data_IF_500167085616
#
_entry.id   IF_500167085616
#
_cell.length_a   1.000
_cell.length_b   1.000
_cell.length_c   1.000
_cell.angle_alpha   90.00
_cell.angle_beta   90.00
_cell.angle_gamma   90.00
#
_symmetry.space_group_name_H-M   'P 1'
#
loop_
_entity.id
_entity.type
_entity.pdbx_description
1 polymer ?
#
# COMPACT_ATOMS: atom_id res chain seq x y z
N UNK A 1 12.51 19.33 -16.30
CA UNK A 1 11.37 20.62 -16.11
C UNK A 1 10.48 21.21 -17.26
N UNK A 2 10.18 19.98 -18.37
CA UNK A 2 9.46 21.01 -19.35
C UNK A 2 7.51 19.72 -19.26
N UNK A 3 7.52 18.85 -18.00
CA UNK A 3 6.63 18.38 -17.77
C UNK A 3 5.28 18.94 -16.49
N UNK A 4 5.92 19.78 -15.68
CA UNK A 4 4.22 20.38 -15.00
C UNK A 4 4.17 21.64 -15.50
N UNK A 5 4.90 21.73 -16.33
CA UNK A 5 3.71 23.12 -16.90
C UNK A 5 2.63 22.91 -18.00
N UNK A 6 2.14 21.86 -18.50
CA UNK A 6 1.41 20.74 -19.31
C UNK A 6 -0.01 20.66 -18.38
N UNK A 7 0.40 19.95 -17.44
CA UNK A 7 -0.77 19.32 -16.25
C UNK A 7 -1.59 20.41 -16.27
N UNK A 8 -1.26 21.49 -15.75
CA UNK A 8 -2.24 22.67 -14.84
C UNK A 8 -3.05 22.87 -16.38
N UNK A 9 -2.59 23.28 -17.36
CA UNK A 9 -3.75 23.64 -18.37
C UNK A 9 -4.10 22.52 -19.31
N UNK A 10 -3.71 21.02 -18.80
CA UNK A 10 -5.07 20.44 -19.10
C UNK A 10 -6.18 20.08 -17.90
N UNK A 11 -6.13 19.95 -16.77
CA UNK A 11 -6.81 20.54 -15.54
C UNK A 11 -7.81 21.30 -15.98
N UNK A 12 -7.41 22.68 -16.54
CA UNK A 12 -8.35 23.70 -16.65
C UNK A 12 -9.42 23.30 -17.88
N UNK A 13 -8.71 22.63 -18.82
CA UNK A 13 -9.32 22.27 -20.07
C UNK A 13 -10.55 21.35 -19.73
N UNK A 14 -9.97 19.97 -18.95
CA UNK A 14 -10.85 19.44 -18.35
C UNK A 14 -11.80 19.59 -17.39
N UNK A 15 -11.86 20.67 -16.51
CA UNK A 15 -12.80 21.15 -15.90
C UNK A 15 -13.97 22.46 -16.41
N UNK A 16 -13.41 22.62 -17.43
CA UNK A 16 -14.29 23.50 -18.33
C UNK A 16 -14.93 22.48 -19.52
N UNK A 17 -14.42 21.20 -19.75
CA UNK A 17 -15.19 20.74 -21.08
C UNK A 17 -16.23 19.69 -20.16
N UNK A 18 -15.93 19.53 -18.69
CA UNK A 18 -16.79 18.34 -17.74
C UNK A 18 -18.13 19.62 -17.91
N UNK A 19 -17.57 20.98 -17.25
CA UNK A 19 -18.51 21.65 -16.94
C UNK A 19 -19.37 22.23 -17.82
N UNK A 20 -19.30 21.99 -19.38
CA UNK A 20 -19.86 22.42 -20.88
C UNK A 20 -20.96 21.10 -20.92
N UNK A 21 -20.38 20.07 -20.52
CA UNK A 21 -21.46 18.63 -20.70
C UNK A 21 -22.39 18.79 -19.71
N UNK A 22 -21.88 19.01 -18.77
CA UNK A 22 -22.97 18.61 -17.36
C UNK A 22 -23.92 19.85 -17.50
N UNK A 23 -23.13 21.07 -18.37
CA UNK A 23 -24.47 22.28 -18.67
C UNK A 23 -25.62 22.12 -19.73
N UNK A 24 -25.19 20.31 -20.56
CA UNK A 24 -25.83 19.90 -22.00
C UNK A 24 -26.89 19.01 -21.59
N UNK A 25 -26.55 18.79 -20.25
CA UNK A 25 -27.64 17.21 -19.61
C UNK A 25 -27.07 16.19 -20.17
N UNK A 26 -25.81 15.97 -20.43
CA UNK A 26 -25.16 14.61 -21.22
C UNK A 26 -25.42 13.58 -19.79
N UNK A 27 -26.10 12.51 -20.68
CA UNK A 27 -26.22 10.93 -19.48
C UNK A 27 -24.78 10.84 -18.80
N UNK A 28 -24.66 10.33 -17.65
CA UNK A 28 -23.60 10.12 -16.73
C UNK A 28 -22.68 8.51 -17.73
N UNK A 29 -23.39 8.41 -18.06
CA UNK A 29 -22.86 7.16 -19.27
C UNK A 29 -22.13 7.81 -20.24
N UNK A 30 -22.26 8.68 -20.84
CA UNK A 30 -21.77 9.42 -21.89
C UNK A 30 -20.56 10.39 -21.73
N UNK A 31 -20.52 10.76 -20.71
CA UNK A 31 -19.47 11.04 -19.98
C UNK A 31 -18.40 10.46 -19.81
N UNK A 32 -18.67 9.53 -18.99
CA UNK A 32 -17.41 7.98 -18.83
C UNK A 32 -16.64 7.17 -20.33
N UNK A 33 -17.90 7.36 -21.42
CA UNK A 33 -17.21 7.07 -22.67
C UNK A 33 -16.59 7.64 -22.97
N UNK A 34 -16.38 8.85 -23.05
CA UNK A 34 -15.74 10.15 -23.50
C UNK A 34 -14.64 10.07 -22.30
N UNK A 35 -14.44 10.35 -21.44
CA UNK A 35 -13.14 10.07 -20.43
C UNK A 35 -12.37 8.89 -20.63
N UNK A 36 -13.35 7.67 -20.82
CA UNK A 36 -12.26 6.59 -20.94
C UNK A 36 -11.53 6.36 -22.10
N UNK A 37 -11.93 7.14 -23.68
CA UNK A 37 -11.94 7.60 -24.57
C UNK A 37 -10.74 8.44 -24.84
N UNK A 38 -10.74 8.69 -24.18
CA UNK A 38 -9.29 10.16 -23.99
C UNK A 38 -8.21 9.43 -23.10
N UNK A 39 -8.70 9.13 -21.97
CA UNK A 39 -7.54 8.47 -21.08
C UNK A 39 -7.16 6.99 -21.90
N UNK A 40 -7.66 6.39 -22.75
CA UNK A 40 -7.24 5.30 -23.93
C UNK A 40 -6.04 6.01 -24.81
N UNK A 41 -6.61 6.97 -25.50
CA UNK A 41 -5.49 7.71 -26.34
C UNK A 41 -4.79 8.49 -25.55
N UNK A 42 -4.31 9.08 -24.26
CA UNK A 42 -3.21 9.31 -23.97
C UNK A 42 -2.40 8.25 -23.16
N UNK A 43 -3.06 7.04 -23.08
CA UNK A 43 -1.93 6.04 -23.02
C UNK A 43 -1.80 5.66 -24.41
N UNK A 44 -2.09 5.67 -25.00
CA UNK A 44 -1.58 5.40 -26.48
C UNK A 44 -0.24 6.09 -27.08
N UNK A 45 1.02 6.03 -26.61
CA UNK A 45 1.80 6.87 -26.66
C UNK A 45 2.56 5.37 -27.48
N UNK A 46 3.13 5.69 -28.60
CA UNK A 46 4.32 5.18 -29.33
C UNK A 46 5.04 4.34 -28.70
N UNK A 47 5.65 3.12 -28.63
CA UNK A 47 7.32 2.19 -27.94
C UNK A 47 7.92 3.10 -27.60
N UNK A 48 8.37 3.96 -28.90
CA UNK A 48 9.49 4.47 -29.03
C UNK A 48 9.37 6.08 -28.28
N UNK A 49 8.43 6.09 -27.57
CA UNK A 49 8.07 7.44 -26.67
C UNK A 49 8.05 7.17 -25.52
N UNK A 50 7.34 6.14 -25.19
CA UNK A 50 7.38 5.28 -23.80
C UNK A 50 8.70 5.23 -23.10
N UNK A 51 9.52 4.43 -23.95
CA UNK A 51 11.01 4.18 -23.93
C UNK A 51 11.86 5.07 -22.74
N UNK A 52 11.92 6.07 -23.55
CA UNK A 52 12.94 7.20 -22.39
C UNK A 52 12.03 7.99 -21.47
N UNK A 53 10.78 8.10 -21.70
CA UNK A 53 9.89 8.67 -20.30
C UNK A 53 10.12 7.72 -19.47
N UNK A 54 9.69 6.30 -19.45
CA UNK A 54 10.00 5.20 -18.68
C UNK A 54 11.38 5.43 -18.25
N UNK A 55 12.41 5.49 -18.87
CA UNK A 55 13.16 5.55 -18.01
C UNK A 55 13.69 6.61 -17.73
N UNK A 56 13.76 7.92 -17.72
CA UNK A 56 13.60 9.10 -17.33
C UNK A 56 12.99 9.22 -15.98
N UNK A 57 11.81 8.38 -15.63
CA UNK A 57 11.14 8.30 -14.55
C UNK A 57 11.46 7.51 -13.57
N UNK A 58 11.81 6.33 -14.25
CA UNK A 58 12.86 5.30 -13.21
C UNK A 58 14.04 5.97 -12.46
N UNK A 59 14.67 6.76 -13.44
CA UNK A 59 15.48 7.93 -12.95
C UNK A 59 15.44 8.42 -11.91
N UNK A 60 14.06 9.04 -12.07
CA UNK A 60 13.69 10.08 -10.94
C UNK A 60 13.22 9.25 -9.65
N UNK A 61 12.65 8.39 -9.79
CA UNK A 61 12.34 7.34 -8.27
C UNK A 61 13.29 6.58 -7.61
N UNK A 62 14.36 6.27 -8.55
CA UNK A 62 15.38 6.06 -8.25
C UNK A 62 15.89 6.63 -7.31
N UNK A 63 16.08 8.01 -7.93
CA UNK A 63 17.17 9.16 -7.43
C UNK A 63 16.03 9.78 -6.10
N UNK A 64 14.82 10.33 -6.05
CA UNK A 64 14.39 10.94 -4.99
C UNK A 64 13.29 9.63 -3.61
N UNK A 65 12.88 8.29 -4.11
CA UNK A 65 12.69 7.56 -3.76
C UNK A 65 13.41 6.39 -2.84
N UNK A 66 14.58 5.96 -3.76
CA UNK A 66 15.68 4.88 -3.05
C UNK A 66 16.86 5.23 -2.36
N UNK A 67 17.42 6.81 -2.90
CA UNK A 67 18.38 7.50 -1.84
C UNK A 67 17.96 7.65 -0.33
N UNK A 68 18.28 6.98 0.54
CA UNK A 68 17.65 7.88 1.62
C UNK A 68 18.98 8.30 2.37
N UNK A 69 19.12 8.82 3.43
CA UNK A 69 20.42 9.13 4.44
C UNK A 69 21.30 7.98 4.82
N UNK A 70 20.54 6.62 4.99
CA UNK A 70 21.06 5.53 4.62
C UNK A 70 21.92 4.94 3.68
N UNK A 71 21.67 5.12 2.91
CA UNK A 71 22.59 4.67 1.29
C UNK A 71 23.35 5.66 1.35
N UNK A 72 23.09 6.67 1.66
CA UNK A 72 24.73 7.99 1.52
C UNK A 72 25.50 7.72 2.81
N UNK A 73 25.31 7.20 3.91
CA UNK A 73 26.21 6.27 5.32
C UNK A 73 26.97 5.18 4.76
N UNK A 74 25.93 4.51 4.14
CA UNK A 74 26.34 2.96 3.32
C UNK A 74 27.45 3.49 2.43
N UNK A 75 27.30 4.15 1.34
CA UNK A 75 28.13 4.75 0.36
C UNK A 75 29.68 5.26 0.76
N UNK A 76 29.29 6.48 2.15
CA UNK A 76 30.54 6.95 2.71
C UNK A 76 31.32 6.22 3.43
N UNK A 77 30.51 5.35 4.01
CA UNK A 77 31.75 3.77 4.65
C UNK A 77 32.24 3.19 3.77
N UNK A 78 31.75 2.64 2.60
CA UNK A 78 32.17 1.23 1.79
C UNK A 78 33.56 2.01 0.99
N UNK A 79 33.19 3.41 0.57
CA UNK A 79 34.40 4.17 -0.36
C UNK A 79 35.22 4.33 0.95
N UNK A 80 34.87 5.10 2.01
CA UNK A 80 35.93 5.09 3.30
C UNK A 80 36.56 4.26 3.44
N UNK A 81 36.15 2.51 3.82
CA UNK A 81 36.84 1.65 3.76
C UNK A 81 37.86 1.09 2.42
N UNK A 82 37.34 1.05 1.80
CA UNK A 82 38.10 0.64 0.62
C UNK A 82 39.24 1.64 0.54
N UNK A 83 39.14 2.96 0.31
CA UNK A 83 40.43 3.71 0.35
C UNK A 83 41.31 3.37 1.03
N UNK A 84 41.15 3.45 2.60
CA UNK A 84 41.87 2.90 3.80
C UNK A 84 42.28 1.36 3.44
N UNK A 85 41.88 0.79 3.16
CA UNK A 85 42.43 -0.63 2.65
C UNK A 85 43.39 -0.37 1.96
N UNK A 86 43.09 -0.16 0.75
CA UNK A 86 43.64 0.20 -0.50
C UNK A 86 45.32 0.50 -0.07
N UNK A 87 45.19 1.86 0.63
CA UNK A 87 46.24 2.48 0.93
C UNK A 87 46.80 1.97 2.50
N UNK A 88 47.08 0.82 3.01
CA UNK A 88 47.71 0.27 3.69
C UNK A 88 48.30 -0.92 3.00
N UNK A 89 47.52 -1.84 2.28
CA UNK A 89 47.91 -2.86 1.57
C UNK A 89 48.55 -2.69 -0.11
N UNK A 90 48.71 -1.64 -0.60
CA UNK A 90 49.50 -0.68 -1.50
C UNK A 90 50.61 -1.38 -1.95
N UNK A 91 51.12 -1.89 -0.38
CA UNK A 91 52.88 -2.34 -0.69
C UNK A 91 53.03 -4.01 -0.27
N UNK A 92 52.04 -4.31 0.02
CA UNK A 92 51.92 -5.40 0.46
C UNK A 92 51.31 -6.42 -0.86
N UNK A 93 52.44 -7.45 -1.50
CA UNK A 93 51.90 -8.22 -2.55
C UNK A 93 51.16 -9.77 -1.94
N UNK A 94 51.40 -9.96 -0.65
CA UNK A 94 50.46 -10.98 0.21
C UNK A 94 49.32 -10.51 0.07
N UNK A 95 48.80 -9.55 0.23
CA UNK A 95 47.56 -9.12 0.35
C UNK A 95 46.66 -10.28 -0.69
N UNK A 96 45.67 -10.61 0.29
CA UNK A 96 44.93 -11.45 -0.67
C UNK A 96 42.95 -11.08 0.21
N UNK A 97 42.98 -10.07 -0.14
CA UNK A 97 41.03 -9.33 0.01
C UNK A 97 40.46 -10.62 -0.52
N UNK A 98 40.40 -11.97 -1.12
CA UNK A 98 39.48 -12.99 -1.44
C UNK A 98 39.45 -14.09 -0.39
N UNK A 99 40.28 -14.00 0.70
CA UNK A 99 39.75 -15.01 1.79
C UNK A 99 38.77 -15.40 2.15
N UNK A 100 37.76 -14.10 2.02
CA UNK A 100 36.28 -14.75 2.68
C UNK A 100 35.76 -15.21 1.69
N UNK A 101 35.20 -16.56 1.42
CA UNK A 101 34.19 -16.63 0.77
C UNK A 101 33.01 -15.67 0.48
N UNK A 102 32.66 -14.72 -0.23
CA UNK A 102 32.20 -13.76 -0.69
C UNK A 102 30.63 -14.18 -1.58
N UNK A 103 30.81 -15.50 -2.05
CA UNK A 103 29.68 -16.22 -2.92
C UNK A 103 28.38 -16.40 -1.41
N UNK A 104 29.14 -17.03 -0.24
CA UNK A 104 28.66 -17.49 0.66
C UNK A 104 27.42 -16.31 1.45
N UNK A 105 27.94 -15.15 1.97
CA UNK A 105 27.74 -13.68 2.32
C UNK A 105 26.97 -13.29 1.32
N UNK A 106 26.82 -13.19 -0.09
CA UNK A 106 26.00 -12.91 -0.74
C UNK A 106 25.03 -13.75 -1.28
N UNK A 107 24.98 -15.12 -1.08
CA UNK A 107 23.66 -15.73 -0.51
C UNK A 107 23.02 -15.47 1.01
N UNK A 108 23.73 -15.57 2.32
CA UNK A 108 23.31 -15.12 3.25
C UNK A 108 22.58 -13.76 3.14
N UNK A 109 22.92 -13.19 2.46
CA UNK A 109 22.07 -11.83 2.24
C UNK A 109 21.10 -12.15 1.25
N UNK A 110 21.10 -12.26 0.21
CA UNK A 110 20.03 -12.36 -0.81
C UNK A 110 19.10 -13.32 -0.41
N UNK A 111 18.85 -14.20 0.39
CA UNK A 111 18.36 -15.48 0.21
C UNK A 111 17.04 -14.52 1.12
N UNK A 112 17.42 -14.36 2.93
CA UNK A 112 16.47 -13.61 3.80
C UNK A 112 16.02 -12.37 2.61
N UNK A 113 16.80 -11.50 1.98
CA UNK A 113 16.08 -10.52 1.26
C UNK A 113 14.73 -10.72 0.25
N UNK A 114 15.48 -11.75 -0.36
CA UNK A 114 14.08 -12.30 -1.68
C UNK A 114 12.85 -13.17 -0.14
N UNK A 115 13.10 -13.68 0.64
CA UNK A 115 12.19 -13.95 1.77
C UNK A 115 11.42 -12.80 1.87
N UNK A 116 11.83 -11.89 2.43
CA UNK A 116 11.65 -10.53 2.92
C UNK A 116 10.69 -9.82 2.21
N UNK A 117 10.81 -9.52 1.14
CA UNK A 117 10.34 -8.96 -0.28
C UNK A 117 9.03 -9.65 -0.79
N UNK A 118 9.59 -11.03 -0.48
CA UNK A 118 7.63 -11.82 -0.87
C UNK A 118 7.24 -11.98 0.11
N UNK A 119 7.35 -12.01 1.52
CA UNK A 119 6.66 -11.75 3.05
C UNK A 119 5.80 -10.77 2.41
N UNK A 120 6.58 -9.17 2.47
CA UNK A 120 5.77 -7.74 1.82
C UNK A 120 4.78 -7.99 1.39
N UNK A 121 5.28 -8.72 -0.20
CA UNK A 121 4.46 -8.99 -1.27
C UNK A 121 2.96 -9.47 -0.90
N UNK A 122 2.92 -10.80 -0.33
CA UNK A 122 1.80 -11.24 -0.31
C UNK A 122 1.04 -11.13 1.25
N UNK A 123 1.52 -9.84 1.90
CA UNK A 123 0.92 -9.18 3.22
C UNK A 123 0.03 -8.12 2.13
N UNK A 124 0.56 -7.41 1.42
CA UNK A 124 0.78 -5.93 0.35
C UNK A 124 -0.78 -7.03 -0.54
N UNK A 125 -0.75 -7.77 -0.91
CA UNK A 125 -1.99 -8.46 -2.17
C UNK A 125 -3.00 -9.11 -1.15
N UNK A 126 -2.86 -9.59 0.06
CA UNK A 126 -3.89 -9.96 0.94
C UNK A 126 -4.85 -8.70 1.37
N UNK A 127 -3.88 -7.72 1.81
CA UNK A 127 -4.86 -6.40 2.09
C UNK A 127 -5.46 -5.68 0.80
N UNK A 128 -5.08 -5.90 -0.26
CA UNK A 128 -6.03 -5.85 -1.45
C UNK A 128 -7.10 -6.43 -1.93
N UNK A 129 -6.71 -7.57 -1.67
CA UNK A 129 -7.81 -8.06 -1.60
C UNK A 129 -9.00 -8.25 -0.42
N UNK A 130 -8.75 -8.59 0.67
CA UNK A 130 -9.65 -8.03 1.66
C UNK A 130 -10.46 -6.57 1.84
N UNK A 131 -9.72 -5.57 1.13
CA UNK A 131 -10.36 -4.59 0.90
C UNK A 131 -11.31 -4.54 -0.50
N UNK A 132 -10.95 -5.63 -1.41
CA UNK A 132 -12.13 -5.47 -2.40
C UNK A 132 -13.14 -6.32 -1.64
N UNK A 133 -12.86 -7.34 -1.00
CA UNK A 133 -13.97 -8.34 -0.50
C UNK A 133 -14.97 -7.41 0.68
N UNK A 134 -14.12 -5.98 1.28
CA UNK A 134 -14.96 -5.39 2.09
C UNK A 134 -16.05 -4.38 1.31
N UNK A 135 -15.42 -3.78 0.27
CA UNK A 135 -16.10 -3.15 -1.20
C UNK A 135 -17.01 -4.08 -1.68
N UNK A 136 -17.19 -5.09 -2.21
CA UNK A 136 -17.80 -5.63 -2.73
C UNK A 136 -19.03 -6.33 -1.67
N UNK A 137 -19.04 -6.76 -0.32
CA UNK A 137 -19.87 -7.03 0.41
C UNK A 137 -20.57 -6.16 0.90
N UNK A 138 -20.18 -5.09 0.90
CA UNK A 138 -20.67 -3.88 1.17
C UNK A 138 -21.60 -3.22 0.22
N UNK A 139 -21.24 -3.21 -0.70
CA UNK A 139 -22.23 -2.78 -2.19
C UNK A 139 -23.41 -4.00 -2.00
N UNK A 140 -23.01 -5.26 -1.94
CA UNK A 140 -24.20 -6.37 -1.92
C UNK A 140 -24.63 -6.04 -0.81
N UNK A 141 -24.60 -5.73 0.45
CA UNK A 141 -25.36 -5.41 1.64
C UNK A 141 -26.30 -4.24 1.56
N UNK A 142 -25.93 -3.19 0.63
CA UNK A 142 -26.50 -2.30 0.10
C UNK A 142 -27.84 -2.29 -0.56
N UNK A 143 -27.37 -3.41 -1.59
CA UNK A 143 -28.38 -3.60 -3.07
C UNK A 143 -29.50 -4.64 -2.03
N UNK A 144 -29.43 -5.36 -0.82
CA UNK A 144 -30.21 -5.73 -0.39
C UNK A 144 -30.95 -4.84 0.45
N UNK A 145 -30.49 -4.27 1.23
CA UNK A 145 -31.73 -3.41 1.66
C UNK A 145 -32.49 -2.10 0.47
N UNK A 146 -31.64 -1.85 -0.14
CA UNK A 146 -32.07 -0.93 -1.00
C UNK A 146 -32.88 -1.74 -2.33
N UNK A 147 -32.91 -2.36 -3.06
CA UNK A 147 -33.58 -3.26 -4.27
C UNK A 147 -34.64 -4.30 -3.66
N UNK A 148 -33.66 -5.46 -2.66
CA UNK A 148 -34.49 -6.72 -2.15
C UNK A 148 -35.84 -6.66 -2.09
N UNK A 149 -36.97 -6.97 -3.13
CA UNK A 149 -38.40 -7.36 -2.59
C UNK A 149 -38.64 -8.85 -2.33
N UNK A 150 -39.21 -9.26 -1.44
CA UNK A 150 -39.19 -10.31 -0.88
C UNK A 150 -40.99 -10.91 -1.25
N UNK A 151 -41.68 -10.63 -1.98
CA UNK A 151 -42.99 -10.79 -2.71
C UNK A 151 -42.91 -12.17 -3.19
N UNK A 152 -43.57 -13.01 -2.84
CA UNK A 152 -44.61 -13.90 -3.59
C UNK A 152 -44.69 -15.76 -3.33
N UNK A 153 -45.68 -15.69 -2.47
CA UNK A 153 -45.93 -17.03 -3.36
C UNK A 153 -47.13 -16.86 -4.56
N UNK A 154 -47.70 -17.83 -4.76
CA UNK A 154 -48.93 -17.56 -6.14
C UNK A 154 -50.18 -17.56 -5.41
N UNK A 155 -50.59 -16.42 -5.46
CA UNK A 155 -51.82 -16.55 -4.93
C UNK A 155 -52.64 -16.21 -3.19
N UNK A 156 -51.25 -15.20 -2.72
CA UNK A 156 -51.54 -14.97 -1.39
C UNK A 156 -51.26 -13.67 -1.87
N UNK A 157 -51.82 -12.21 -0.98
CA UNK A 157 -51.83 -11.11 -0.80
C UNK A 157 -50.72 -10.84 -0.44
N UNK A 158 -49.67 -10.21 -1.70
CA UNK A 158 -47.69 -9.80 -1.54
C UNK A 158 -47.62 -9.09 -0.35
N UNK A 159 -47.37 -9.54 0.72
CA UNK A 159 -46.45 -8.99 1.89
C UNK A 159 -44.95 -8.51 1.34
N UNK A 160 -45.12 -8.21 -0.01
CA UNK A 160 -43.34 -7.49 -0.38
C UNK A 160 -43.25 -5.93 0.07
N UNK A 161 -42.32 -5.15 -0.54
CA UNK A 161 -41.78 -4.77 -0.20
C UNK A 161 -43.09 -3.10 -0.62
N UNK A 162 -43.83 -3.41 -1.53
CA UNK A 162 -44.88 -2.57 -2.16
C UNK A 162 -45.72 -2.37 -0.97
N UNK A 163 -45.93 -3.52 -0.11
CA UNK A 163 -47.09 -3.13 0.20
C UNK A 163 -46.89 -3.19 2.37
N UNK A 164 -45.70 -2.70 1.92
CA UNK A 164 -44.80 -2.71 3.52
C UNK A 164 -45.12 -0.66 4.06
N UNK A 165 -45.32 -0.49 4.98
CA UNK A 165 -45.40 0.68 5.53
C UNK A 165 -43.76 1.71 5.42
N UNK A 166 -42.83 0.76 5.54
CA UNK A 166 -41.53 1.16 4.98
C UNK A 166 -41.20 2.47 4.29
N UNK A 167 -40.83 3.41 4.46
CA UNK A 167 -39.99 4.58 3.76
C UNK A 167 -38.83 3.67 3.18
N UNK A 168 -38.92 3.84 1.58
CA UNK A 168 -38.12 2.94 1.60
C UNK A 168 -36.81 3.52 0.75
N UNK A 169 -36.96 5.40 0.70
CA UNK A 169 -36.16 6.10 0.23
C UNK A 169 -35.18 6.48 1.79
N UNK A 170 -35.92 6.77 2.85
CA UNK A 170 -35.37 7.19 3.75
C UNK A 170 -34.23 6.01 4.41
N UNK A 171 -34.83 4.36 4.33
CA UNK A 171 -34.23 3.08 4.70
C UNK A 171 -33.12 3.16 3.63
N UNK A 172 -33.32 3.28 2.44
CA UNK A 172 -32.02 3.40 1.71
C UNK A 172 -30.98 4.29 1.87
N UNK A 173 -30.89 5.67 2.11
CA UNK A 173 -30.42 6.66 2.65
C UNK A 173 -29.54 6.60 3.57
N UNK A 174 -30.43 5.88 4.83
CA UNK A 174 -29.75 5.52 6.16
C UNK A 174 -28.54 4.45 5.89
N UNK A 175 -29.29 3.45 5.47
CA UNK A 175 -28.73 2.54 5.12
C UNK A 175 -27.11 2.31 4.13
N UNK A 176 -26.90 3.79 3.36
CA UNK A 176 -26.01 4.53 2.50
C UNK A 176 -25.03 4.93 3.25
N UNK A 177 -25.49 5.76 4.19
CA UNK A 177 -25.33 6.70 5.20
C UNK A 177 -24.00 5.69 6.20
N UNK A 178 -24.76 5.09 6.67
CA UNK A 178 -23.89 4.08 7.38
C UNK A 178 -23.14 2.99 6.83
N UNK A 179 -22.85 2.72 5.63
CA UNK A 179 -22.23 2.08 4.95
C UNK A 179 -20.78 3.17 4.68
N UNK A 180 -21.06 4.02 4.26
CA UNK A 180 -20.39 5.21 3.81
C UNK A 180 -19.61 5.85 4.96
N UNK A 181 -19.88 5.79 6.03
CA UNK A 181 -19.68 6.20 7.38
C UNK A 181 -18.71 4.78 7.58
N UNK A 182 -18.67 3.63 7.39
CA UNK A 182 -17.67 2.42 7.66
C UNK A 182 -16.82 2.65 6.91
N UNK A 183 -16.89 2.79 5.84
CA UNK A 183 -15.74 3.43 4.98
C UNK A 183 -14.42 4.16 5.25
N UNK A 184 -15.72 5.60 5.76
CA UNK A 184 -14.99 6.47 6.33
C UNK A 184 -14.15 6.76 7.39
N UNK A 185 -14.56 6.18 8.23
CA UNK A 185 -14.19 5.52 9.73
C UNK A 185 -12.64 4.52 9.09
N UNK A 186 -13.02 3.20 8.32
CA UNK A 186 -11.76 2.09 8.16
C UNK A 186 -10.91 2.92 7.08
N UNK A 187 -11.39 4.36 6.47
CA UNK A 187 -10.08 4.60 5.43
C UNK A 187 -8.75 5.45 6.42
N UNK A 188 -9.38 6.58 7.66
CA UNK A 188 -9.22 6.93 8.43
C UNK A 188 -8.63 6.16 9.53
N UNK A 189 -8.59 5.28 9.78
CA UNK A 189 -8.39 4.31 10.73
C UNK A 189 -7.39 3.51 9.80
N UNK A 190 -7.21 2.95 8.53
CA UNK A 190 -5.84 2.54 8.24
C UNK A 190 -5.01 3.94 7.32
N UNK A 191 -5.62 4.87 7.29
CA UNK A 191 -4.37 5.64 7.33
C UNK A 191 -3.57 6.15 8.55
N UNK A 192 -3.85 6.71 9.96
CA UNK A 192 -3.49 6.66 10.69
C UNK A 192 -2.31 5.90 11.15
N UNK A 193 -0.91 6.65 11.27
CA UNK A 193 0.45 6.36 11.41
C UNK A 193 -0.28 4.92 12.93
N UNK A 194 0.86 4.02 12.19
CA UNK A 194 0.77 2.74 13.33
C UNK A 194 1.81 3.15 14.60
N UNK A 195 1.30 2.62 15.97
CA UNK A 195 1.78 2.74 17.15
C UNK A 195 2.84 1.58 17.09
N UNK A 196 3.13 0.83 16.49
CA UNK A 196 4.00 -0.75 16.37
C UNK A 196 5.58 -0.93 16.34
N UNK A 197 5.57 0.52 15.55
CA UNK A 197 7.34 0.69 15.27
C UNK A 197 8.24 0.50 16.70
N UNK A 198 9.60 0.09 16.08
CA UNK A 198 10.56 0.09 17.29
C UNK A 198 10.89 1.41 18.07
N UNK A 199 10.70 2.30 17.21
CA UNK A 199 10.94 3.87 17.71
C UNK A 199 9.73 3.87 18.91
N UNK A 200 8.61 3.17 19.10
CA UNK A 200 7.75 3.11 19.83
C UNK A 200 7.92 2.50 21.37
N UNK A 201 8.91 1.57 20.81
CA UNK A 201 9.19 0.77 22.60
C UNK A 201 10.11 1.33 23.38
N UNK A 202 10.51 2.55 22.71
CA UNK A 202 12.11 3.22 23.24
C UNK A 202 11.12 4.28 23.90
N UNK A 203 12.18 5.05 24.93
CA UNK A 203 11.75 5.49 25.92
C UNK A 203 11.02 7.56 25.52
N UNK A 204 11.55 7.73 23.85
CA UNK A 204 11.22 8.82 23.22
C UNK A 204 10.05 8.70 22.41
N UNK A 205 9.21 7.15 22.07
CA UNK A 205 8.41 6.83 21.25
C UNK A 205 6.83 6.38 21.84
N UNK A 206 6.90 5.93 23.14
CA UNK A 206 6.19 5.49 23.52
C UNK A 206 4.91 6.90 24.26
N UNK A 207 5.20 8.15 24.33
CA UNK A 207 4.45 8.73 24.25
C UNK A 207 3.06 9.17 22.61
N UNK A 208 4.40 9.15 21.60
CA UNK A 208 3.48 8.94 20.18
C UNK A 208 3.05 7.98 20.05
N UNK A 209 3.12 7.12 20.64
CA UNK A 209 2.12 5.78 20.74
C UNK A 209 1.09 5.31 21.65
N UNK A 210 1.11 6.41 22.30
CA UNK A 210 0.12 6.52 23.61
C UNK A 210 -1.08 7.07 22.87
N UNK A 211 -0.43 8.59 22.20
CA UNK A 211 -1.70 9.38 21.33
C UNK A 211 -2.18 8.57 20.57
N UNK A 212 -1.12 8.04 19.41
CA UNK A 212 -2.20 7.30 18.36
C UNK A 212 -2.97 6.22 19.08
N UNK A 213 -2.98 5.76 20.30
CA UNK A 213 -3.64 5.09 20.56
C UNK A 213 -5.09 5.12 21.05
N UNK A 214 -5.41 6.89 21.34
CA UNK A 214 -6.11 7.15 22.23
C UNK A 214 -6.85 7.64 20.67
N UNK A 215 -6.21 7.76 19.73
CA UNK A 215 -7.18 8.31 18.51
C UNK A 215 -7.96 6.63 17.79
N UNK A 216 -7.03 6.06 17.22
CA UNK A 216 -6.87 4.73 17.02
C UNK A 216 -8.37 3.77 17.83
N UNK A 217 -8.70 3.46 18.91
CA UNK A 217 -9.13 2.84 19.33
C UNK A 217 -10.63 3.54 19.55
N UNK A 218 -11.10 4.54 19.78
CA UNK A 218 -12.78 5.26 19.03
C UNK A 218 -12.87 5.29 17.78
N UNK A 219 -11.51 5.22 16.62
CA UNK A 219 -12.17 5.24 15.80
C UNK A 219 -12.51 3.81 15.26
N UNK A 220 -12.16 2.59 15.96
CA UNK A 220 -12.34 1.69 15.72
C UNK A 220 -13.65 0.97 15.70
N UNK A 221 -14.03 1.83 17.57
CA UNK A 221 -15.37 1.20 18.27
C UNK A 221 -16.22 2.04 17.47
N UNK A 222 -16.01 3.40 16.83
CA UNK A 222 -17.31 4.25 16.24
C UNK A 222 -17.14 3.08 15.05
N UNK A 223 -16.70 2.05 14.13
CA UNK A 223 -17.00 1.27 13.61
C UNK A 223 -17.82 0.08 13.64
N UNK A 224 -17.49 -0.73 14.86
CA UNK A 224 -18.62 -1.32 15.39
C UNK A 224 -19.83 -0.80 15.82
N UNK A 225 -20.06 0.57 16.34
CA UNK A 225 -20.89 1.17 16.07
C UNK A 225 -22.09 1.51 15.32
N UNK A 226 -21.47 1.96 14.29
CA UNK A 226 -21.80 1.45 12.58
C UNK A 226 -22.74 0.09 12.41
N UNK A 227 -21.76 -0.82 12.40
CA UNK A 227 -22.96 -2.34 12.18
C UNK A 227 -23.36 -2.54 13.31
N UNK A 228 -23.53 -1.96 14.45
CA UNK A 228 -24.81 -1.85 15.36
C UNK A 228 -26.16 -1.02 15.04
N UNK A 229 -25.95 -0.24 13.89
CA UNK A 229 -26.81 0.61 13.24
C UNK A 229 -27.37 -0.47 11.92
N UNK A 230 -26.68 -0.31 11.57
CA UNK A 230 -26.83 -1.56 10.38
C UNK A 230 -27.94 -2.81 10.57
N UNK A 231 -27.37 -3.58 11.79
CA UNK A 231 -28.06 -4.34 12.07
C UNK A 231 -29.13 -4.55 12.95
N UNK A 232 -29.47 -3.17 13.07
CA UNK A 232 -30.75 -2.24 13.75
C UNK A 232 -31.92 -2.00 12.37
N UNK A 233 -31.14 -1.42 11.59
CA UNK A 233 -31.80 -1.67 10.14
C UNK A 233 -32.24 -2.50 9.53
N UNK A 234 -31.88 -3.86 9.42
CA UNK A 234 -32.45 -4.90 9.32
C UNK A 234 -33.19 -5.31 10.43
N UNK A 235 -32.96 -5.28 11.44
CA UNK A 235 -34.26 -6.21 12.62
C UNK A 235 -35.66 -4.82 12.75
N UNK A 236 -35.51 -3.59 11.37
CA UNK A 236 -36.77 -2.64 11.44
C UNK A 236 -37.04 -3.56 10.32
N UNK A 237 -36.67 -3.49 8.83
CA UNK A 237 -37.12 -4.42 8.00
C UNK A 237 -38.02 -6.32 8.24
N UNK A 238 -37.62 -6.43 9.32
CA UNK A 238 -38.02 -7.71 10.10
C UNK A 238 -39.43 -7.44 10.56
N UNK A 239 -39.83 -6.55 11.14
CA UNK A 239 -41.00 -5.78 11.55
C UNK A 239 -42.08 -5.44 10.48
N UNK A 240 -41.33 -4.87 9.45
CA UNK A 240 -42.41 -5.11 8.26
C UNK A 240 -42.70 -6.14 7.04
N UNK A 241 -42.13 -7.35 7.69
CA UNK A 241 -42.73 -8.49 6.62
C UNK A 241 -41.89 -8.70 6.35
N UNK A 242 -40.50 -8.43 6.32
CA UNK A 242 -39.12 -9.33 5.86
C UNK A 242 -38.55 -10.68 6.42
N UNK A 243 -38.91 -11.58 5.49
CA UNK A 243 -39.13 -13.37 6.42
C UNK A 243 -37.36 -13.64 6.21
N UNK A 244 -37.47 -14.43 7.63
CA UNK A 244 -36.28 -14.87 8.22
C UNK A 244 -35.19 -15.41 7.52
N UNK A 245 -35.09 -16.40 6.17
CA UNK A 245 -34.40 -16.61 5.60
C UNK A 245 -33.58 -15.73 4.64
N UNK A 246 -34.55 -14.18 4.57
CA UNK A 246 -33.62 -13.25 3.96
C UNK A 246 -33.18 -12.27 4.52
N UNK A 247 -33.79 -12.27 5.87
CA UNK A 247 -32.63 -11.80 6.88
C UNK A 247 -31.38 -12.09 7.69
N UNK A 248 -31.65 -13.32 7.53
CA UNK A 248 -30.79 -14.35 7.68
C UNK A 248 -29.39 -14.10 6.94
N UNK A 249 -29.46 -14.05 5.90
CA UNK A 249 -28.55 -13.33 4.11
C UNK A 249 -27.78 -12.29 4.32
N UNK A 250 -28.49 -11.55 4.89
CA UNK A 250 -28.27 -9.80 5.21
C UNK A 250 -27.34 -10.02 6.36
N UNK A 251 -27.39 -10.58 7.53
CA UNK A 251 -26.91 -11.05 8.48
C UNK A 251 -25.33 -11.73 8.07
N UNK A 252 -25.69 -12.47 7.30
CA UNK A 252 -24.44 -13.47 7.10
C UNK A 252 -23.56 -12.46 6.25
N UNK A 253 -23.95 -11.63 5.66
CA UNK A 253 -23.03 -10.31 4.56
C UNK A 253 -22.41 -9.31 5.69
N UNK A 254 -23.27 -8.86 6.81
CA UNK A 254 -22.56 -8.12 8.12
C UNK A 254 -21.69 -8.69 8.57
N UNK A 255 -21.56 -9.67 8.60
CA UNK A 255 -20.85 -10.60 9.13
C UNK A 255 -19.15 -10.89 8.51
N UNK A 256 -19.13 -11.06 7.21
CA UNK A 256 -18.36 -11.13 6.39
C UNK A 256 -17.47 -9.71 6.38
N UNK A 257 -18.37 -8.93 6.46
CA UNK A 257 -17.38 -7.43 6.15
C UNK A 257 -16.72 -7.27 7.41
N UNK A 258 -17.59 -7.34 8.58
CA UNK A 258 -17.10 -7.78 9.96
C UNK A 258 -15.54 -8.24 9.85
N UNK A 259 -15.82 -9.41 9.67
CA UNK A 259 -14.47 -10.39 9.28
C UNK A 259 -13.47 -10.08 8.70
N UNK A 260 -14.13 -9.00 7.33
CA UNK A 260 -12.91 -9.01 6.59
C UNK A 260 -12.05 -7.45 7.22
N UNK A 261 -12.94 -6.25 8.30
CA UNK A 261 -12.91 -5.55 8.84
C UNK A 261 -11.98 -6.15 9.69
N UNK A 262 -12.23 -6.86 10.54
CA UNK A 262 -10.89 -7.68 11.52
C UNK A 262 -9.77 -8.03 10.37
N UNK A 263 -9.73 -8.87 9.77
CA UNK A 263 -8.51 -9.08 8.94
C UNK A 263 -7.83 -7.85 8.64
N UNK A 264 -8.20 -6.93 7.88
CA UNK A 264 -7.49 -5.47 7.91
C UNK A 264 -6.79 -5.39 9.00
N UNK A 265 -7.44 -5.12 9.85
CA UNK A 265 -6.86 -4.45 11.35
C UNK A 265 -5.88 -5.52 11.79
N UNK A 266 -6.23 -6.94 11.39
CA UNK A 266 -4.59 -7.88 11.96
C UNK A 266 -3.79 -7.33 10.97
N UNK A 267 -3.72 -7.63 9.42
CA UNK A 267 -2.71 -7.19 8.45
C UNK A 267 -2.05 -5.72 9.14
N UNK A 268 -3.08 -4.50 9.33
CA UNK A 268 -2.50 -3.63 9.89
C UNK A 268 -1.39 -3.50 11.29
N UNK A 269 -2.20 -4.25 12.20
CA UNK A 269 -1.95 -4.50 14.16
C UNK A 269 -0.74 -5.29 13.79
N UNK A 270 -0.49 -6.53 12.84
CA UNK A 270 0.73 -7.49 13.06
C UNK A 270 1.34 -6.99 11.88
N UNK A 271 2.49 -6.54 12.10
CA UNK A 271 3.67 -6.26 11.37
C UNK A 271 4.38 -7.30 11.18
N UNK A 272 5.52 -7.65 10.44
CA UNK A 272 6.61 -8.48 10.06
C UNK A 272 7.47 -8.40 11.72
N UNK A 273 7.86 -9.64 12.07
CA UNK A 273 8.64 -9.10 13.54
C UNK A 273 9.77 -7.96 13.80
N UNK A 274 9.19 -7.31 14.31
CA UNK A 274 10.14 -5.80 14.57
C UNK A 274 11.73 -6.03 14.48
N UNK A 275 11.90 -7.41 15.03
CA UNK A 275 13.33 -7.84 15.10
C UNK A 275 14.12 -8.29 13.68
N UNK A 276 13.39 -8.66 12.93
CA UNK A 276 13.83 -8.65 11.31
C UNK A 276 13.67 -7.77 10.73
N UNK A 277 12.80 -6.53 10.90
CA UNK A 277 13.18 -5.07 10.19
C UNK A 277 14.36 -4.36 10.35
N UNK A 278 14.84 -4.32 11.84
CA UNK A 278 15.84 -4.01 12.67
C UNK A 278 17.26 -4.23 12.20
N UNK A 279 17.17 -5.48 11.96
CA UNK A 279 18.10 -6.70 11.45
C UNK A 279 18.77 -6.30 9.60
N UNK A 280 16.88 -6.24 9.16
CA UNK A 280 17.57 -6.15 7.69
C UNK A 280 18.12 -4.44 7.19
N UNK A 281 17.73 -3.30 8.56
CA UNK A 281 18.06 -1.84 7.92
C UNK A 281 19.38 -1.62 8.75
N UNK A 282 19.78 -2.83 9.58
CA UNK A 282 21.38 -2.70 10.03
C UNK A 282 22.40 -3.39 8.94
N UNK A 283 21.98 -4.79 8.45
CA UNK A 283 22.47 -5.06 7.42
C UNK A 283 22.19 -4.40 6.49
N UNK A 284 22.22 -4.31 5.58
CA UNK A 284 21.81 -3.00 4.39
C UNK A 284 22.97 -1.84 4.39
N UNK A 285 22.86 -1.33 5.90
CA UNK A 285 24.05 -0.50 5.99
C UNK A 285 25.73 -1.05 6.02
N UNK A 286 25.64 -2.05 6.66
CA UNK A 286 26.97 -2.46 7.18
C UNK A 286 27.30 -3.39 5.88
N UNK A 287 26.49 -4.56 5.47
CA UNK A 287 26.85 -5.08 4.09
C UNK A 287 28.25 -5.29 3.13
N UNK A 288 27.76 -3.85 2.26
CA UNK A 288 28.75 -3.45 1.72
C UNK A 288 29.51 -2.81 1.48
N UNK A 289 30.36 -2.08 2.83
CA UNK A 289 31.54 -1.62 3.79
C UNK A 289 32.31 -2.95 4.08
N UNK A 290 31.71 -4.28 4.61
CA UNK A 290 32.46 -5.44 4.81
C UNK A 290 32.86 -5.95 3.50
N UNK A 291 32.68 -5.80 2.23
CA UNK A 291 33.06 -5.83 0.85
C UNK A 291 34.34 -5.17 0.13
N UNK A 292 34.51 -4.04 1.30
CA UNK A 292 35.69 -3.37 0.85
C UNK A 292 36.75 -3.83 0.33
N UNK A 293 37.72 -5.37 1.47
CA UNK A 293 38.35 -5.73 0.88
C UNK A 293 38.45 -6.40 -0.12
N UNK A 294 37.48 -6.65 -0.31
CA UNK A 294 37.53 -7.39 -1.89
C UNK A 294 37.39 -6.24 -3.16
N UNK A 295 36.99 -5.31 -2.66
CA UNK A 295 36.70 -4.44 -4.14
C UNK A 295 38.32 -3.43 -3.90
N UNK A 296 39.08 -3.45 -2.12
CA UNK A 296 40.64 -3.10 -2.96
C UNK A 296 41.61 -3.89 -3.49
N UNK A 297 41.58 -5.28 -3.15
CA UNK A 297 41.84 -6.56 -4.20
C UNK A 297 41.95 -6.20 -5.89
N UNK A 298 40.60 -5.88 -6.33
CA UNK A 298 40.13 -5.59 -7.38
C UNK A 298 40.81 -4.26 -8.08
N UNK A 299 41.00 -3.60 -7.04
CA UNK A 299 41.76 -2.09 -7.57
C UNK A 299 43.23 -2.66 -7.50
N UNK A 300 43.96 -3.37 -6.82
CA UNK A 300 45.15 -4.08 -7.21
C UNK A 300 45.33 -5.02 -8.28
N UNK A 301 44.43 -5.60 -8.37
CA UNK A 301 44.35 -6.65 -9.83
C UNK A 301 44.52 -5.94 -10.97
N UNK A 302 43.99 -4.66 -11.30
CA UNK A 302 43.05 -4.01 -12.36
C UNK A 302 44.18 -2.41 -12.56
N UNK A 303 44.84 -2.50 -11.08
CA UNK A 303 45.46 -1.27 -11.28
C UNK A 303 44.86 -0.02 -11.44
N UNK A 304 43.70 0.26 -10.95
CA UNK A 304 42.39 1.55 -10.75
C UNK A 304 41.79 1.33 -9.36
N UNK A 305 41.93 2.12 -8.85
CA UNK A 305 41.04 2.71 -7.80
C UNK A 305 39.83 3.41 -8.30
N UNK A 306 39.46 3.84 -9.22
CA UNK A 306 38.18 4.37 -9.43
C UNK A 306 37.09 3.18 -9.79
N UNK A 307 37.47 2.41 -10.51
CA UNK A 307 36.69 0.50 -10.88
C UNK A 307 36.53 0.30 -9.66
N UNK A 308 37.08 -0.17 -8.35
CA UNK A 308 37.35 0.10 -7.29
C UNK A 308 35.98 0.72 -6.56
N UNK A 309 36.18 2.08 -6.30
CA UNK A 309 34.66 2.54 -5.92
C UNK A 309 33.34 2.89 -6.83
N UNK A 310 33.55 2.39 -8.18
CA UNK A 310 32.31 2.67 -8.73
C UNK A 310 31.42 1.28 -8.56
N UNK A 311 32.34 0.21 -7.91
CA UNK A 311 31.90 -1.24 -7.68
C UNK A 311 31.02 -1.13 -6.29
N UNK A 312 32.31 -0.30 -5.60
CA UNK A 312 31.34 -0.25 -4.15
C UNK A 312 30.29 0.67 -4.45
N UNK A 313 30.09 1.92 -4.60
CA UNK A 313 29.04 2.44 -4.84
C UNK A 313 28.07 1.68 -5.42
N UNK A 314 28.03 0.96 -6.69
CA UNK A 314 26.65 0.04 -7.33
C UNK A 314 26.32 -0.58 -6.19
N UNK A 315 27.33 -1.63 -5.69
CA UNK A 315 26.71 -2.40 -4.61
C UNK A 315 25.92 -1.77 -3.73
N UNK A 316 27.00 -0.78 -2.76
CA UNK A 316 25.91 -0.36 -1.61
C UNK A 316 24.15 -0.07 -1.94
N UNK A 317 23.98 1.09 -3.50
CA UNK A 317 22.98 1.30 -3.80
C UNK A 317 22.30 0.42 -4.08
N UNK A 318 22.54 -0.94 -5.41
CA UNK A 318 21.75 -2.24 -5.18
C UNK A 318 21.52 -2.49 -4.10
N UNK A 319 21.91 -2.70 -2.98
CA UNK A 319 21.75 -3.29 -1.31
C UNK A 319 20.47 -2.37 -1.19
N UNK A 320 20.91 -1.17 -0.53
CA UNK A 320 19.97 0.10 0.10
C UNK A 320 18.74 -0.14 -0.28
N UNK A 321 19.26 -0.02 -2.02
CA UNK A 321 18.08 0.54 -2.45
C UNK A 321 16.45 -0.17 -2.80
N UNK A 322 17.07 -1.88 -2.55
CA UNK A 322 16.36 -3.09 -2.38
C UNK A 322 15.65 -3.53 -0.92
N UNK A 323 16.68 -2.90 -0.35
CA UNK A 323 15.51 -2.65 1.24
C UNK A 323 14.83 -1.36 1.43
N UNK A 324 15.03 -0.52 0.81
CA UNK A 324 13.97 0.67 1.25
C UNK A 324 12.91 0.42 -0.12
N UNK A 325 12.45 -0.64 -1.08
CA UNK A 325 11.36 -0.77 -1.72
C UNK A 325 10.72 -1.88 -0.86
N UNK A 326 11.48 -2.67 0.04
CA UNK A 326 10.36 -3.50 1.25
C UNK A 326 9.49 -2.71 2.05
N UNK A 327 10.62 -1.97 2.17
CA UNK A 327 10.40 -0.62 3.47
C UNK A 327 8.77 0.13 2.91
N UNK A 328 8.95 0.90 1.84
CA UNK A 328 8.02 1.63 1.22
C UNK A 328 6.73 0.94 0.90
N UNK A 329 6.84 -1.06 0.68
CA UNK A 329 5.73 -1.92 0.11
C UNK A 329 4.91 -2.25 1.35
N UNK A 330 5.90 -2.34 2.50
CA UNK A 330 5.11 -2.63 4.25
C UNK A 330 4.17 -1.58 4.86
N UNK A 331 4.57 0.29 4.27
CA UNK A 331 3.87 1.25 4.53
C UNK A 331 2.26 1.18 4.14
#
# INVERSE_FOLDING_TARGET
MASDAQIPKLEKEVFMETKKYQAEGASSEELLRMEETRVRKLSSHTVFYLLPVNGYAAVIIFLFHLISAETLLSIGLSIALTIIIHSRTKDDASFDGSTLNWVLISFAVITPLSAAISMTFSRRDRALATLASVRSTLTELYTAHAVWDWGFKNGEESAGRTKSGVNWLEHSDNTCREILAICDKLSRWLTLPSSTRARHRTLFGKVEAVEISKVANPLFESIIEHFGTLASLCENLKRYGLPPNEATRIRQWERMVLDHVENLRMIKSYRTPQALRSFGRLFSIFVPPFYAPFYAQIAHDVGSLGLAVAFAVLTSIALTALFETVYQMEE
#
